data_IF_924150760139
#
_entry.id   IF_924150760139
#
_cell.length_a   1.000
_cell.length_b   1.000
_cell.length_c   1.000
_cell.angle_alpha   90.00
_cell.angle_beta   90.00
_cell.angle_gamma   90.00
#
_symmetry.space_group_name_H-M   'P 1'
#
loop_
_entity.id
_entity.type
_entity.pdbx_description
1 polymer ?
#
# COMPACT_ATOMS: atom_id res chain seq x y z
N UNK A 1 12.18 -9.33 -20.69
CA UNK A 1 11.50 -9.19 -20.41
C UNK A 1 11.67 -8.67 -19.30
N UNK A 2 10.81 -7.77 -18.68
CA UNK A 2 11.27 -7.58 -17.46
C UNK A 2 10.04 -7.45 -16.55
N UNK A 3 10.19 -8.75 -15.59
CA UNK A 3 8.95 -8.45 -14.65
C UNK A 3 8.37 -7.39 -13.63
N UNK A 4 7.55 -6.83 -13.58
CA UNK A 4 7.30 -5.70 -12.43
C UNK A 4 7.57 -6.55 -11.03
N UNK A 5 8.42 -5.76 -10.54
CA UNK A 5 9.37 -6.85 -9.05
C UNK A 5 7.87 -6.51 -8.29
N UNK A 6 6.89 -6.01 -7.86
CA UNK A 6 5.75 -5.93 -7.37
C UNK A 6 4.32 -6.02 -8.23
N UNK A 7 3.93 -7.16 -8.45
CA UNK A 7 2.78 -7.19 -8.73
C UNK A 7 1.91 -8.24 -7.71
N UNK A 8 0.57 -7.21 -7.38
CA UNK A 8 -0.52 -8.07 -6.52
C UNK A 8 -0.99 -8.36 -7.60
N UNK A 9 -2.06 -9.82 -7.53
CA UNK A 9 -3.40 -10.35 -7.88
C UNK A 9 -4.34 -9.15 -7.52
N UNK A 10 -5.32 -8.36 -8.30
CA UNK A 10 -6.11 -7.94 -8.16
C UNK A 10 -7.35 -7.88 -7.39
N UNK A 11 -7.10 -9.31 -7.47
CA UNK A 11 -8.07 -9.59 -6.50
C UNK A 11 -7.97 -9.81 -4.96
N UNK A 12 -6.62 -9.87 -4.77
CA UNK A 12 -6.21 -9.16 -3.28
C UNK A 12 -6.49 -8.14 -3.34
N UNK A 13 -6.51 -6.93 -3.91
CA UNK A 13 -6.36 -5.86 -3.53
C UNK A 13 -8.09 -5.44 -3.25
N UNK A 14 -8.64 -6.05 -3.51
CA UNK A 14 -10.09 -6.45 -2.69
C UNK A 14 -10.32 -6.47 -1.90
N UNK A 15 -9.20 -7.11 -1.20
CA UNK A 15 -9.86 -7.33 0.26
C UNK A 15 -8.86 -7.40 1.07
N UNK A 16 -7.54 -6.73 0.94
CA UNK A 16 -6.52 -6.54 1.74
C UNK A 16 -7.05 -5.18 2.69
N UNK A 17 -6.50 -5.01 3.67
CA UNK A 17 -6.98 -4.27 4.86
C UNK A 17 -5.44 -4.40 5.97
N UNK A 18 -5.10 -3.27 6.31
CA UNK A 18 -3.90 -3.13 7.04
C UNK A 18 -4.13 -4.18 8.21
N UNK A 19 -3.17 -4.67 8.97
CA UNK A 19 -3.52 -5.78 10.16
C UNK A 19 -3.36 -4.96 11.44
N UNK A 20 -3.57 -3.92 11.35
CA UNK A 20 -3.30 -2.67 12.87
C UNK A 20 -4.70 -2.32 13.17
N UNK A 21 -5.03 -1.59 11.75
CA UNK A 21 -6.30 -1.15 12.17
C UNK A 21 -7.54 -1.29 11.30
N UNK A 22 -7.60 -2.37 10.19
CA UNK A 22 -8.34 -3.53 9.49
C UNK A 22 -8.89 -2.35 8.36
N UNK A 23 -7.99 -1.07 8.16
CA UNK A 23 -9.02 -0.11 7.36
C UNK A 23 -8.20 -0.59 5.67
N UNK A 24 -8.71 0.27 4.77
CA UNK A 24 -8.19 0.00 3.32
C UNK A 24 -6.64 0.63 3.46
N UNK A 25 -5.71 0.29 2.35
CA UNK A 25 -4.83 0.12 2.04
C UNK A 25 -4.32 1.14 0.55
N UNK A 26 -3.43 1.74 -0.14
CA UNK A 26 -3.20 2.05 -1.44
C UNK A 26 -2.20 1.45 -2.13
N UNK A 27 -2.03 0.99 -3.14
CA UNK A 27 -1.09 0.00 -3.90
C UNK A 27 -0.51 1.38 -4.58
N UNK A 28 0.71 0.88 -3.87
CA UNK A 28 1.69 2.30 -4.82
C UNK A 28 2.57 1.03 -6.10
N UNK A 29 2.30 0.76 -7.30
CA UNK A 29 2.95 -0.43 -8.05
C UNK A 29 4.12 -0.52 -8.11
N UNK A 30 4.69 0.66 -8.55
CA UNK A 30 6.23 1.05 -8.75
C UNK A 30 7.06 1.22 -7.31
N UNK A 31 7.04 1.31 -6.55
CA UNK A 31 7.40 1.27 -4.91
C UNK A 31 7.27 0.31 -4.81
N UNK A 32 5.92 -1.07 -4.89
CA UNK A 32 6.03 -1.89 -4.31
C UNK A 32 5.92 -2.07 -2.87
N UNK A 33 5.00 -0.93 -2.52
CA UNK A 33 4.08 -0.61 -1.39
C UNK A 33 2.98 -0.74 -1.19
N UNK A 34 1.92 -0.82 -0.02
CA UNK A 34 0.85 -0.81 0.38
C UNK A 34 0.72 0.19 1.58
N UNK A 35 0.29 1.44 1.52
CA UNK A 35 0.28 2.83 2.33
C UNK A 35 -0.79 2.96 3.14
N UNK A 36 -0.73 2.65 4.77
CA UNK A 36 -2.04 2.74 5.62
C UNK A 36 -1.74 4.78 5.81
N UNK A 37 -2.16 5.47 5.01
CA UNK A 37 -2.19 6.89 5.56
C UNK A 37 -2.90 7.05 6.87
N UNK A 38 -3.92 6.66 7.60
CA UNK A 38 -4.12 7.09 8.78
C UNK A 38 -2.74 6.73 9.81
N UNK A 39 -2.00 5.70 9.70
CA UNK A 39 -1.13 5.73 10.69
C UNK A 39 -0.05 5.83 9.84
N UNK A 40 0.18 6.25 8.90
CA UNK A 40 1.35 6.35 8.32
C UNK A 40 2.23 5.05 8.07
N UNK A 41 1.67 4.49 7.97
CA UNK A 41 2.77 3.12 7.91
C UNK A 41 2.67 2.29 6.56
N UNK A 42 3.38 2.03 5.39
CA UNK A 42 3.89 1.38 4.91
C UNK A 42 4.21 -0.27 5.06
N UNK A 43 3.86 -1.01 4.09
CA UNK A 43 3.84 -2.75 4.14
C UNK A 43 4.37 -2.94 2.95
N UNK A 44 5.22 -3.56 3.06
CA UNK A 44 6.44 -3.68 1.72
C UNK A 44 5.44 -5.15 0.70
N UNK A 45 5.69 -5.21 -1.01
CA UNK A 45 5.46 -6.46 -1.20
C UNK A 45 6.32 -7.10 -2.12
N UNK A 46 7.03 -8.17 -1.02
CA UNK A 46 8.06 -8.96 -2.03
C UNK A 46 7.65 -9.95 -3.32
N UNK A 47 8.10 -9.82 -4.01
CA UNK A 47 7.78 -11.25 -4.68
C UNK A 47 6.29 -11.37 -5.00
N UNK A 48 6.15 -10.03 -5.34
CA UNK A 48 4.22 -10.59 -5.19
C UNK A 48 3.54 -10.94 -4.41
N UNK A 49 4.58 -10.95 -2.47
CA UNK A 49 3.53 -11.69 -1.34
C UNK A 49 3.68 -9.96 -0.78
N UNK A 50 2.88 -9.59 -0.17
CA UNK A 50 2.36 -8.68 0.77
C UNK A 50 2.88 -8.91 2.04
N UNK A 51 3.87 -8.42 2.31
CA UNK A 51 4.44 -8.76 4.40
C UNK A 51 3.32 -8.19 5.11
N UNK A 52 2.43 -8.34 5.66
CA UNK A 52 1.47 -7.83 5.74
C UNK A 52 1.72 -8.27 7.68
N UNK A 53 2.99 -8.01 8.32
CA UNK A 53 2.95 -7.85 9.52
C UNK A 53 3.01 -6.21 10.54
N UNK A 54 2.69 -6.35 11.34
CA UNK A 54 2.71 -4.95 11.44
C UNK A 54 4.15 -4.68 12.56
N UNK A 55 4.83 -5.30 12.77
CA UNK A 55 6.65 -5.50 13.13
C UNK A 55 7.15 -5.00 11.87
N UNK A 56 6.58 -5.71 10.76
CA UNK A 56 7.17 -5.14 9.52
C UNK A 56 7.17 -3.70 9.22
N UNK A 57 6.19 -3.05 9.13
CA UNK A 57 5.90 -2.04 8.94
C UNK A 57 6.87 -1.06 8.77
N UNK A 58 6.98 -0.55 8.24
CA UNK A 58 7.96 0.89 7.54
C UNK A 58 7.16 2.14 8.57
N UNK A 59 7.60 2.99 9.39
CA UNK A 59 6.86 4.15 9.65
C UNK A 59 7.43 5.08 8.67
N UNK A 60 6.50 5.92 8.22
CA UNK A 60 6.58 7.07 7.37
C UNK A 60 6.42 8.31 8.16
N UNK A 61 7.59 9.24 7.82
CA UNK A 61 7.84 10.68 8.43
C UNK A 61 5.91 11.42 7.37
N UNK A 62 5.99 12.98 7.80
CA UNK A 62 5.17 13.84 7.51
C UNK A 62 5.75 13.92 5.91
N UNK A 63 7.39 14.42 5.78
CA UNK A 63 7.16 14.38 4.64
C UNK A 63 7.49 13.30 3.13
N UNK A 64 7.07 11.85 3.75
CA UNK A 64 7.19 10.90 3.33
C UNK A 64 5.28 10.60 2.87
N UNK A 65 4.81 10.70 3.88
CA UNK A 65 3.43 10.97 3.89
C UNK A 65 2.66 12.13 2.78
N UNK A 66 3.98 12.90 2.98
CA UNK A 66 2.92 14.14 1.93
C UNK A 66 3.21 13.68 0.69
N UNK A 67 4.76 13.11 0.45
CA UNK A 67 4.94 12.69 -1.06
C UNK A 67 3.90 11.50 -1.87
N UNK A 68 3.65 10.61 -0.83
CA UNK A 68 3.01 9.74 -0.92
C UNK A 68 1.33 9.97 -1.20
N UNK A 69 0.94 10.57 -0.21
CA UNK A 69 -0.33 11.20 -0.98
C UNK A 69 -0.56 11.65 -1.98
N UNK A 70 0.29 13.07 -2.24
CA UNK A 70 0.63 13.54 -3.50
C UNK A 70 -0.08 12.69 -4.66
N UNK A 71 0.69 11.62 -4.77
CA UNK A 71 0.81 10.51 -5.76
C UNK A 71 -0.43 9.78 -6.16
N UNK A 72 -0.64 9.36 -4.57
CA UNK A 72 -2.21 8.89 -4.42
C UNK A 72 -3.40 10.08 -5.36
N UNK A 73 -3.56 10.97 -4.82
CA UNK A 73 -3.90 11.63 -5.83
C UNK A 73 -4.00 12.45 -7.03
N UNK A 74 -2.74 12.47 -7.49
CA UNK A 74 -2.41 12.90 -8.75
C UNK A 74 -2.37 11.52 -9.60
N UNK A 75 -2.57 10.48 -8.83
CA UNK A 75 -2.59 9.26 -10.33
C UNK A 75 -4.17 8.08 -9.83
N UNK A 76 -4.73 9.06 -9.08
CA UNK A 76 -6.36 8.41 -8.33
C UNK A 76 -5.81 7.06 -8.48
N UNK A 77 -5.47 6.66 -7.39
CA UNK A 77 -5.40 5.08 -6.92
C UNK A 77 -6.32 4.95 -5.97
N UNK A 78 -7.12 3.92 -6.47
CA UNK A 78 -8.05 3.74 -5.10
C UNK A 78 -7.74 2.82 -3.59
N UNK A 79 -8.24 3.25 -2.60
CA UNK A 79 -8.07 2.01 -1.78
C UNK A 79 -8.37 0.22 -1.96
N UNK A 80 -7.77 -0.51 -1.82
CA UNK A 80 -7.67 -1.71 -1.60
C UNK A 80 -9.08 -2.47 -1.58
N UNK A 81 -9.93 -1.96 -0.52
CA UNK A 81 -11.55 -1.95 -0.83
C UNK A 81 -12.23 -0.94 -1.07
N UNK A 82 -13.42 -1.00 -1.33
CA UNK A 82 -13.96 0.13 -2.00
C UNK A 82 -14.82 0.57 -0.51
N UNK A 83 -14.61 1.47 -0.02
CA UNK A 83 -14.91 2.48 1.35
C UNK A 83 -16.66 2.44 0.41
N UNK A 84 -17.20 2.33 1.90
CA UNK A 84 -18.53 2.92 1.56
C UNK A 84 -18.87 3.78 2.18
#
# INVERSE_FOLDING_TARGET
>A
MSTPAATLDPRLLEILACPQDKGPLYWLADEALLYNPRLQRAYEVRDGIPVMLIDEARACDDAEHQRIMGRISAENIPPTFASR
#
